data_IF_501956793155
#
_entry.id   IF_501956793155
#
_cell.length_a   1.000
_cell.length_b   1.000
_cell.length_c   1.000
_cell.angle_alpha   90.00
_cell.angle_beta   90.00
_cell.angle_gamma   90.00
#
_symmetry.space_group_name_H-M   'P 1'
#
loop_
_entity.id
_entity.type
_entity.pdbx_description
1 polymer ?
#
# COMPACT_ATOMS: atom_id res chain seq x y z
N UNK A 1 -4.35 19.51 -14.16
CA UNK A 1 -4.80 18.50 -13.19
C UNK A 1 -4.96 19.00 -11.66
N UNK A 2 -5.70 19.67 -10.92
CA UNK A 2 -5.12 20.29 -9.67
C UNK A 2 -5.51 19.14 -8.75
N UNK A 3 -4.56 17.84 -8.15
CA UNK A 3 -4.67 16.71 -7.49
C UNK A 3 -4.53 16.91 -5.95
N UNK A 4 -6.04 17.39 -6.15
CA UNK A 4 -6.57 17.26 -4.05
C UNK A 4 -5.94 15.95 -3.32
N UNK A 5 -5.61 16.32 -2.65
CA UNK A 5 -4.27 15.20 -1.45
C UNK A 5 -6.35 14.69 -0.83
N UNK A 6 -6.66 13.58 -1.04
CA UNK A 6 -7.74 13.18 -0.66
C UNK A 6 -7.69 11.80 0.64
N UNK A 7 -6.49 11.84 0.94
CA UNK A 7 -6.27 10.57 1.73
C UNK A 7 -5.54 11.23 3.07
N UNK A 8 -6.23 10.69 4.28
CA UNK A 8 -5.21 11.23 5.73
C UNK A 8 -3.83 11.07 5.61
N UNK A 9 -2.93 11.89 5.95
CA UNK A 9 -1.08 11.01 6.02
C UNK A 9 -1.21 10.00 6.68
N UNK A 10 -1.83 9.59 7.59
CA UNK A 10 -2.22 8.10 8.70
C UNK A 10 -2.31 7.14 7.58
N UNK A 11 -3.51 7.14 6.63
CA UNK A 11 -3.56 6.04 5.95
C UNK A 11 -2.66 5.30 4.67
N UNK A 12 -1.70 6.98 4.30
CA UNK A 12 -0.76 6.61 3.42
C UNK A 12 0.92 6.12 4.10
N UNK A 13 0.84 6.77 5.53
CA UNK A 13 1.93 6.36 6.48
C UNK A 13 1.61 4.87 6.57
N UNK A 14 0.46 4.46 7.30
CA UNK A 14 0.17 2.82 7.20
C UNK A 14 0.53 1.95 6.16
N UNK A 15 -0.23 2.50 5.07
CA UNK A 15 0.40 1.63 3.54
C UNK A 15 2.11 1.18 3.15
N UNK A 16 2.46 2.38 3.70
CA UNK A 16 3.63 2.61 3.43
C UNK A 16 4.64 1.45 4.34
N UNK A 17 4.21 1.91 5.65
CA UNK A 17 4.68 0.84 6.56
C UNK A 17 4.59 -0.78 6.46
N UNK A 18 2.94 -0.93 6.43
CA UNK A 18 3.04 -2.56 6.04
C UNK A 18 3.48 -3.07 4.66
N UNK A 19 3.19 -1.97 3.39
CA UNK A 19 3.60 -2.56 2.07
C UNK A 19 5.92 -2.45 2.33
N UNK A 20 6.13 -1.75 2.88
CA UNK A 20 7.17 -1.88 3.08
C UNK A 20 7.99 -2.98 3.63
N UNK A 21 7.48 -3.17 5.20
CA UNK A 21 7.61 -4.60 5.64
C UNK A 21 7.29 -5.64 5.03
N UNK A 22 6.34 -5.80 3.56
CA UNK A 22 6.15 -6.86 3.62
C UNK A 22 6.88 -7.10 2.54
N UNK A 23 7.53 -6.30 1.72
CA UNK A 23 8.30 -6.31 0.55
C UNK A 23 9.50 -6.88 1.44
N UNK A 24 10.23 -6.04 2.15
CA UNK A 24 11.43 -6.59 3.15
C UNK A 24 11.23 -8.11 3.33
N UNK A 25 10.41 -8.10 3.89
CA UNK A 25 10.28 -9.33 4.03
C UNK A 25 10.23 -10.97 3.31
N UNK A 26 9.27 -10.39 2.02
CA UNK A 26 9.30 -11.36 0.88
C UNK A 26 10.34 -11.14 0.42
N UNK A 27 11.39 -10.01 -0.15
CA UNK A 27 12.36 -10.15 -0.67
C UNK A 27 13.90 -10.29 -0.42
N UNK A 28 14.01 -9.62 0.62
CA UNK A 28 15.24 -9.87 1.58
C UNK A 28 15.72 -10.54 2.80
N UNK A 29 14.48 -10.72 3.51
CA UNK A 29 13.65 -11.80 4.79
C UNK A 29 13.51 -12.98 3.57
N UNK A 30 14.47 -13.94 2.58
CA UNK A 30 13.52 -15.05 1.94
C UNK A 30 13.69 -16.36 2.96
N UNK A 31 14.26 -16.07 4.24
CA UNK A 31 14.05 -17.42 4.76
C UNK A 31 12.94 -17.95 6.31
N UNK A 32 12.14 -16.69 5.83
CA UNK A 32 11.33 -16.83 6.93
C UNK A 32 9.99 -17.01 6.70
N UNK A 33 9.72 -17.62 5.23
CA UNK A 33 8.71 -18.27 4.20
C UNK A 33 9.39 -19.38 3.79
N UNK A 34 9.02 -20.95 4.16
CA UNK A 34 9.48 -22.18 3.65
C UNK A 34 8.63 -22.19 2.39
N UNK A 35 7.48 -21.52 1.83
CA UNK A 35 6.56 -21.56 0.60
C UNK A 35 6.97 -20.67 -0.19
N UNK A 36 7.37 -20.64 -1.28
CA UNK A 36 7.73 -19.74 -2.58
C UNK A 36 6.43 -18.95 -3.08
N UNK A 37 5.46 -19.37 -2.94
CA UNK A 37 4.02 -19.32 -3.24
C UNK A 37 3.86 -18.18 -2.16
N UNK A 38 3.70 -18.30 -1.03
CA UNK A 38 3.20 -17.68 0.19
C UNK A 38 4.29 -16.22 -0.15
N UNK A 39 5.65 -16.54 -0.15
CA UNK A 39 6.26 -15.69 -0.44
C UNK A 39 5.93 -14.68 -1.50
N UNK A 40 5.69 -14.66 -3.06
CA UNK A 40 5.56 -14.39 -3.69
C UNK A 40 4.08 -13.26 -3.62
N UNK A 41 2.92 -14.02 -2.77
CA UNK A 41 1.74 -13.74 -2.50
C UNK A 41 2.04 -12.42 -1.60
N UNK A 42 2.89 -12.69 -0.65
CA UNK A 42 3.05 -11.32 0.44
C UNK A 42 3.53 -9.98 -0.21
N UNK A 43 4.66 -10.56 -1.31
CA UNK A 43 5.60 -9.07 -1.87
C UNK A 43 4.98 -8.81 -3.03
N UNK A 44 3.87 -9.32 -3.53
CA UNK A 44 2.94 -8.09 -4.74
C UNK A 44 1.72 -7.87 -3.76
N UNK A 45 1.10 -8.08 -2.56
CA UNK A 45 0.33 -7.46 -1.55
C UNK A 45 1.17 -6.13 -1.14
N UNK A 46 2.21 -6.31 -0.77
CA UNK A 46 3.19 -5.36 0.04
C UNK A 46 3.39 -4.02 -1.40
N UNK A 47 3.73 -4.74 -2.74
CA UNK A 47 4.04 -3.71 -3.56
C UNK A 47 2.87 -3.14 -3.92
N UNK A 48 1.45 -3.51 -4.39
CA UNK A 48 0.40 -3.09 -4.04
C UNK A 48 0.13 -2.22 -3.27
N UNK A 49 0.34 -2.22 -1.87
CA UNK A 49 0.31 -1.13 -1.11
C UNK A 49 0.99 -0.01 -1.38
N UNK A 50 2.19 -0.45 -1.43
CA UNK A 50 3.60 0.84 -1.37
C UNK A 50 2.79 1.58 -2.83
N UNK A 51 2.47 0.85 -3.81
CA UNK A 51 1.96 1.63 -5.02
C UNK A 51 0.53 2.82 -4.76
N UNK A 52 -0.18 1.99 -3.95
CA UNK A 52 -1.53 2.69 -3.33
C UNK A 52 -1.16 3.90 -2.64
N UNK A 53 0.17 3.74 -1.74
CA UNK A 53 0.25 4.63 -1.04
C UNK A 53 1.33 6.20 -1.96
N UNK A 54 1.91 5.65 -3.13
CA UNK A 54 3.05 6.56 -3.60
C UNK A 54 1.47 7.37 -4.31
N UNK A 55 0.24 6.56 -4.80
CA UNK A 55 -0.30 7.53 -5.87
C UNK A 55 -1.57 8.61 -5.03
N UNK A 56 -0.82 8.16 -3.77
CA UNK A 56 -1.77 9.45 -2.43
C UNK A 56 -3.13 9.60 -2.75
N UNK A 57 -3.50 8.46 -3.44
CA UNK A 57 -4.97 8.38 -3.87
C UNK A 57 -5.14 7.04 -4.38
N UNK A 58 -5.52 6.02 -3.52
CA UNK A 58 -5.73 4.89 -3.56
C UNK A 58 -6.68 4.55 -4.72
N UNK A 59 -6.58 4.12 -5.78
CA UNK A 59 -7.10 4.26 -7.24
C UNK A 59 -8.37 3.14 -6.96
N UNK A 60 -8.51 2.49 -5.72
CA UNK A 60 -10.24 1.94 -5.44
C UNK A 60 -10.75 2.85 -4.72
N UNK A 61 -10.29 3.26 -3.91
CA UNK A 61 -10.96 4.77 -3.64
C UNK A 61 -11.90 5.71 -4.33
N UNK A 62 -10.65 6.31 -5.20
CA UNK A 62 -10.80 7.23 -6.47
C UNK A 62 -11.94 6.63 -7.62
N UNK A 63 -12.16 4.87 -7.87
CA UNK A 63 -12.99 4.78 -9.01
C UNK A 63 -14.08 3.75 -7.66
N UNK A 64 -14.40 4.13 -6.33
CA UNK A 64 -15.66 3.33 -5.73
C UNK A 64 -15.76 5.00 -5.08
N UNK A 65 -15.50 6.40 -5.55
CA UNK A 65 -15.97 7.11 -5.43
C UNK A 65 -16.25 7.70 -4.11
N UNK A 66 -15.79 7.18 -3.13
CA UNK A 66 -15.45 7.40 -1.23
C UNK A 66 -14.15 8.11 -0.96
N UNK A 67 -14.49 9.74 -1.04
CA UNK A 67 -13.93 10.33 -0.59
C UNK A 67 -13.57 10.47 1.10
N UNK A 68 -12.58 10.05 1.42
CA UNK A 68 -11.97 10.06 2.92
C UNK A 68 -11.61 11.55 3.67
N UNK A 69 -11.36 12.49 2.69
CA UNK A 69 -11.07 13.50 2.94
C UNK A 69 -12.19 14.21 3.20
N UNK A 70 -12.29 14.60 4.99
CA UNK A 70 -12.84 15.76 5.51
C UNK A 70 -12.19 16.82 5.19
N UNK A 71 -12.81 17.63 4.71
CA UNK A 71 -12.22 18.75 4.78
C UNK A 71 -12.40 19.24 6.33
N UNK A 72 -11.51 19.50 7.13
CA UNK A 72 -11.48 20.53 7.83
C UNK A 72 -11.43 22.03 7.77
#
# INVERSE_FOLDING_TARGET
MHIKRNLHSIDILVRTIIGATLVYLSFIDTGLFANDLVRWLLGLFGAINLVAAVMRSCPIYAMAGISTYRSQ
#
